data_IF_876535412163
#
_entry.id   IF_876535412163
#
_cell.length_a   1.000
_cell.length_b   1.000
_cell.length_c   1.000
_cell.angle_alpha   90.00
_cell.angle_beta   90.00
_cell.angle_gamma   90.00
#
_symmetry.space_group_name_H-M   'P 1'
#
loop_
_entity.id
_entity.type
_entity.pdbx_description
1 polymer ?
#
# COMPACT_ATOMS: atom_id res chain seq x y z
N UNK A 1 -28.86 16.46 -14.24
CA UNK A 1 -27.58 15.25 -14.65
C UNK A 1 -26.50 15.61 -13.70
N UNK A 2 -26.22 15.19 -12.70
CA UNK A 2 -25.05 15.31 -11.80
C UNK A 2 -23.46 14.35 -13.03
N UNK A 3 -22.65 15.12 -13.32
CA UNK A 3 -21.40 13.96 -13.69
C UNK A 3 -21.38 13.11 -13.16
N UNK A 4 -21.15 12.28 -13.15
CA UNK A 4 -20.70 10.42 -12.36
C UNK A 4 -19.30 11.33 -11.14
N UNK A 5 -18.59 11.68 -11.16
CA UNK A 5 -17.30 12.88 -10.86
C UNK A 5 -17.99 13.19 -9.48
N UNK A 6 -19.29 13.81 -9.47
CA UNK A 6 -19.61 14.77 -8.46
C UNK A 6 -20.72 13.82 -7.84
N UNK A 7 -21.05 12.58 -7.80
CA UNK A 7 -22.35 11.63 -7.15
C UNK A 7 -20.75 10.80 -6.47
N UNK A 8 -19.24 10.23 -6.93
CA UNK A 8 -18.44 9.72 -5.95
C UNK A 8 -17.42 10.90 -5.01
N UNK A 9 -17.43 12.14 -5.41
CA UNK A 9 -17.01 12.95 -4.45
C UNK A 9 -17.85 13.56 -3.35
N UNK A 10 -18.98 13.46 -3.44
CA UNK A 10 -20.27 13.53 -2.36
C UNK A 10 -20.53 12.13 -1.41
N UNK A 11 -20.09 11.03 -1.82
CA UNK A 11 -20.36 10.24 -1.45
C UNK A 11 -18.86 10.05 -0.77
N UNK A 12 -17.78 10.61 -1.16
CA UNK A 12 -16.23 10.20 -0.61
C UNK A 12 -16.41 11.28 0.56
N UNK A 13 -16.52 12.32 0.57
CA UNK A 13 -17.09 13.91 1.10
C UNK A 13 -17.80 13.53 2.68
N UNK A 14 -19.04 12.72 2.28
CA UNK A 14 -20.52 12.47 3.27
C UNK A 14 -19.67 11.38 4.16
N UNK A 15 -18.72 9.89 3.55
CA UNK A 15 -18.10 9.19 4.28
C UNK A 15 -16.68 9.70 5.10
N UNK A 16 -16.11 10.75 4.76
CA UNK A 16 -15.16 11.25 5.40
C UNK A 16 -15.73 11.69 6.89
N UNK A 17 -17.37 12.63 6.42
CA UNK A 17 -17.81 13.64 7.42
C UNK A 17 -18.42 12.10 8.18
N UNK A 18 -19.16 11.51 7.97
CA UNK A 18 -20.27 10.59 8.82
C UNK A 18 -18.94 9.80 9.33
N UNK A 19 -18.25 9.36 9.32
CA UNK A 19 -16.81 8.63 9.73
C UNK A 19 -15.54 9.24 10.71
N UNK A 20 -15.67 10.49 10.63
CA UNK A 20 -15.25 11.43 11.21
C UNK A 20 -16.09 12.91 12.24
N UNK A 21 -16.47 12.11 13.14
CA UNK A 21 -17.73 12.47 14.17
C UNK A 21 -16.75 12.70 15.20
N UNK A 22 -15.56 12.68 15.00
CA UNK A 22 -14.88 13.81 16.11
C UNK A 22 -13.58 14.32 15.45
N UNK A 23 -14.27 15.39 15.09
CA UNK A 23 -13.00 16.55 14.98
C UNK A 23 -13.93 17.71 14.50
N UNK A 24 -14.70 18.76 15.23
CA UNK A 24 -15.62 20.10 14.76
C UNK A 24 -14.40 20.80 13.76
N UNK A 25 -15.78 21.37 12.59
CA UNK A 25 -14.54 22.26 11.35
C UNK A 25 -14.77 23.65 12.53
N UNK A 26 -13.52 23.87 11.73
CA UNK A 26 -13.25 25.51 11.93
C UNK A 26 -12.87 26.32 10.87
N UNK A 27 -13.66 27.16 10.64
CA UNK A 27 -13.61 27.97 9.01
C UNK A 27 -12.17 28.47 9.13
N UNK A 28 -12.02 29.06 7.61
CA UNK A 28 -10.32 29.67 7.33
C UNK A 28 -10.45 30.69 6.04
N UNK A 29 -10.70 32.33 6.78
CA UNK A 29 -10.90 33.07 5.90
C UNK A 29 -9.72 33.47 5.22
N UNK A 30 -9.47 33.67 4.06
CA UNK A 30 -8.71 33.96 3.03
C UNK A 30 -7.80 35.14 3.85
N UNK A 31 -6.14 34.84 4.24
CA UNK A 31 -4.91 35.96 4.07
C UNK A 31 -4.60 35.38 3.03
N UNK A 32 -3.56 36.31 2.11
CA UNK A 32 -2.44 36.16 1.12
C UNK A 32 -1.72 37.21 2.04
N UNK A 33 -0.07 36.53 2.36
CA UNK A 33 0.64 37.25 2.35
C UNK A 33 1.84 36.27 2.13
N UNK A 34 2.78 36.97 1.19
CA UNK A 34 3.62 36.54 0.89
C UNK A 34 5.02 36.62 1.72
N UNK A 35 6.15 35.83 1.60
CA UNK A 35 7.57 35.22 2.46
C UNK A 35 7.69 35.32 4.08
N UNK A 36 8.08 34.16 3.86
CA UNK A 36 8.90 33.63 5.01
C UNK A 36 9.35 32.09 4.33
N UNK A 37 10.13 31.88 3.47
CA UNK A 37 11.05 30.74 2.96
C UNK A 37 12.10 30.63 4.24
N UNK A 38 11.84 29.98 5.28
CA UNK A 38 12.65 29.52 6.54
C UNK A 38 11.78 29.20 7.31
N UNK A 39 10.91 27.61 7.77
CA UNK A 39 11.22 26.89 8.64
C UNK A 39 9.74 25.95 8.51
N UNK A 40 10.51 24.80 7.24
CA UNK A 40 9.82 23.58 7.30
C UNK A 40 11.14 22.31 7.51
N UNK A 41 10.98 22.11 8.38
CA UNK A 41 11.95 21.07 9.02
C UNK A 41 11.77 19.52 7.95
N UNK A 42 11.38 19.42 7.30
CA UNK A 42 10.69 18.78 6.33
C UNK A 42 11.43 18.80 4.95
N UNK A 43 11.87 19.59 4.73
CA UNK A 43 13.15 19.71 3.09
C UNK A 43 14.23 19.45 3.22
N UNK A 44 15.11 18.69 4.31
CA UNK A 44 16.00 17.55 3.98
C UNK A 44 15.91 16.12 4.25
N UNK A 45 14.90 15.93 2.79
CA UNK A 45 15.66 14.51 1.70
C UNK A 45 15.82 15.33 0.62
N UNK A 46 17.06 15.70 0.16
CA UNK A 46 17.37 15.87 -1.22
C UNK A 46 17.84 14.33 -1.85
N UNK A 47 16.82 13.19 -1.73
CA UNK A 47 16.69 12.18 -2.63
C UNK A 47 15.63 12.74 -3.58
N UNK A 48 16.26 12.72 -5.19
CA UNK A 48 15.82 12.98 -6.24
C UNK A 48 15.09 11.59 -6.45
N UNK A 49 14.93 10.62 -5.78
CA UNK A 49 13.26 9.76 -5.83
C UNK A 49 12.51 9.92 -5.06
N UNK A 50 11.29 10.38 -5.77
CA UNK A 50 10.18 10.56 -4.71
C UNK A 50 9.83 9.20 -3.79
N UNK A 51 9.22 9.46 -2.62
CA UNK A 51 8.87 8.17 -1.40
C UNK A 51 8.05 7.52 -2.34
N UNK A 52 8.82 6.68 -3.58
CA UNK A 52 8.09 4.83 -4.12
C UNK A 52 7.70 4.21 -2.68
N UNK A 53 6.11 3.46 -2.74
CA UNK A 53 5.63 3.37 -2.14
C UNK A 53 5.49 1.52 -2.53
N UNK A 54 6.48 0.67 -2.98
CA UNK A 54 6.16 0.02 -4.01
C UNK A 54 6.86 -0.99 -4.07
N UNK A 55 6.14 -2.25 -4.75
CA UNK A 55 6.87 -3.37 -5.51
C UNK A 55 7.44 -3.77 -6.55
N UNK A 56 9.03 -3.99 -7.18
CA UNK A 56 9.11 -4.07 -8.51
C UNK A 56 8.15 -4.61 -9.24
N UNK A 57 7.97 -4.45 -10.72
CA UNK A 57 6.91 -4.84 -11.68
C UNK A 57 7.04 -6.46 -12.20
N UNK A 58 8.05 -6.65 -12.18
CA UNK A 58 8.80 -8.48 -12.34
C UNK A 58 8.57 -9.69 -11.52
N UNK A 59 8.22 -9.16 -10.07
CA UNK A 59 7.81 -9.70 -8.76
C UNK A 59 6.46 -10.54 -9.09
N UNK A 60 6.54 -11.59 -8.75
CA UNK A 60 5.41 -12.52 -9.10
C UNK A 60 4.38 -12.70 -7.77
N UNK A 61 3.18 -12.74 -8.39
CA UNK A 61 1.89 -13.15 -7.42
C UNK A 61 1.06 -14.48 -8.02
N UNK A 62 0.60 -15.32 -7.04
CA UNK A 62 0.21 -16.53 -7.61
C UNK A 62 -1.05 -16.10 -7.10
N UNK A 63 -1.76 -16.28 -8.32
CA UNK A 63 -3.33 -16.33 -8.59
C UNK A 63 -3.98 -17.67 -7.75
N UNK A 64 -5.01 -17.61 -7.74
CA UNK A 64 -6.12 -18.19 -6.53
C UNK A 64 -6.15 -19.27 -7.81
N UNK A 65 -6.28 -19.27 -9.12
CA UNK A 65 -6.44 -20.59 -10.21
C UNK A 65 -4.97 -21.14 -10.27
N UNK A 66 -3.69 -20.94 -8.98
CA UNK A 66 -2.43 -21.60 -9.45
C UNK A 66 -1.80 -20.87 -10.37
N UNK A 67 -2.03 -20.24 -10.98
CA UNK A 67 -0.93 -19.20 -12.21
C UNK A 67 -0.05 -18.68 -11.11
N UNK A 68 0.71 -17.85 -11.98
CA UNK A 68 1.70 -16.66 -11.76
C UNK A 68 1.68 -15.34 -12.70
N UNK A 69 1.34 -14.65 -11.58
CA UNK A 69 1.54 -13.11 -12.62
C UNK A 69 2.33 -12.14 -12.26
N UNK A 70 3.00 -11.37 -13.42
CA UNK A 70 3.84 -10.56 -12.58
C UNK A 70 2.85 -9.09 -11.84
N UNK A 71 3.85 -8.59 -11.08
CA UNK A 71 3.01 -7.13 -10.50
C UNK A 71 2.92 -6.11 -11.25
N UNK A 72 3.63 -6.04 -12.38
CA UNK A 72 3.09 -5.16 -13.23
C UNK A 72 1.76 -5.30 -14.53
N UNK A 73 1.32 -6.05 -14.52
CA UNK A 73 0.82 -7.08 -15.31
C UNK A 73 -0.78 -7.49 -14.38
N UNK A 74 -0.48 -7.25 -13.35
CA UNK A 74 -2.11 -7.16 -12.21
C UNK A 74 -2.86 -5.95 -13.00
N UNK A 75 -4.35 -6.78 -12.73
CA UNK A 75 -5.48 -5.86 -13.07
C UNK A 75 -6.86 -5.82 -12.02
N UNK A 76 -7.14 -4.84 -11.82
CA UNK A 76 -8.43 -5.11 -10.88
C UNK A 76 -9.30 -6.07 -11.29
N UNK A 77 -10.03 -7.10 -10.10
CA UNK A 77 -10.83 -7.85 -10.25
C UNK A 77 -9.98 -9.88 -10.21
N UNK A 78 -8.48 -9.27 -10.33
CA UNK A 78 -7.70 -10.04 -10.25
C UNK A 78 -7.84 -11.16 -8.90
N UNK A 79 -7.89 -12.22 -8.69
CA UNK A 79 -8.11 -13.08 -7.10
C UNK A 79 -6.97 -14.07 -7.55
N UNK A 80 -6.13 -13.73 -6.27
CA UNK A 80 -4.95 -13.69 -5.38
C UNK A 80 -4.74 -14.56 -4.15
N UNK A 81 -3.66 -15.20 -3.94
CA UNK A 81 -4.08 -15.77 -2.53
C UNK A 81 -2.98 -15.15 -1.83
N UNK A 82 -3.35 -14.71 -0.41
CA UNK A 82 -2.54 -13.99 0.56
C UNK A 82 -2.66 -14.65 2.02
N UNK A 83 -2.09 -14.69 3.30
CA UNK A 83 -1.96 -15.10 4.55
C UNK A 83 -2.94 -14.22 5.56
N UNK A 84 -4.10 -14.75 5.95
CA UNK A 84 -4.37 -14.06 7.21
C UNK A 84 -4.11 -15.17 8.26
N UNK A 85 -4.29 -14.27 9.26
CA UNK A 85 -4.09 -15.61 10.29
C UNK A 85 -3.73 -17.17 10.72
N UNK A 86 -2.45 -16.95 9.86
CA UNK A 86 -2.01 -18.31 9.57
C UNK A 86 -2.76 -19.20 8.31
N UNK A 87 -3.82 -18.91 7.56
CA UNK A 87 -4.71 -19.56 6.96
C UNK A 87 -4.12 -19.06 5.20
N UNK A 88 -3.92 -19.78 4.39
CA UNK A 88 -4.09 -18.79 2.88
C UNK A 88 -5.63 -18.95 2.44
N UNK A 89 -5.90 -17.76 2.04
CA UNK A 89 -7.08 -17.11 1.69
C UNK A 89 -7.19 -16.71 -0.10
N UNK A 90 -8.10 -16.30 -0.87
CA UNK A 90 -8.33 -15.55 -1.52
C UNK A 90 -8.78 -14.47 -1.27
N UNK A 91 -8.23 -13.57 -1.98
CA UNK A 91 -8.25 -12.13 -1.90
C UNK A 91 -8.18 -11.28 -3.29
N UNK A 92 -9.09 -10.66 -3.33
CA UNK A 92 -9.34 -9.49 -4.49
C UNK A 92 -8.08 -8.57 -4.94
N UNK A 93 -7.77 -8.00 -6.22
CA UNK A 93 -7.06 -7.09 -6.57
C UNK A 93 -7.72 -5.91 -6.95
N UNK A 94 -8.33 -4.81 -6.30
CA UNK A 94 -9.00 -3.70 -6.62
C UNK A 94 -8.40 -2.57 -6.83
N UNK A 95 -7.21 -2.21 -6.92
CA UNK A 95 -6.88 -1.01 -7.89
C UNK A 95 -4.79 -1.06 -7.77
N UNK A 96 -4.79 -0.14 -8.44
CA UNK A 96 -2.68 0.10 -8.14
C UNK A 96 -3.49 1.31 -7.66
N UNK A 97 -2.33 1.76 -6.60
CA UNK A 97 -2.57 2.63 -5.96
C UNK A 97 -1.48 3.59 -6.77
N UNK A 98 -0.30 3.30 -7.07
CA UNK A 98 0.77 3.84 -8.03
C UNK A 98 1.23 3.16 -9.04
N UNK A 99 1.73 3.72 -10.22
CA UNK A 99 1.99 2.89 -11.03
C UNK A 99 3.46 4.08 -11.79
N UNK A 100 4.42 3.47 -12.03
CA UNK A 100 5.42 4.19 -12.63
C UNK A 100 6.65 3.15 -13.12
N UNK A 101 6.22 3.51 -14.40
CA UNK A 101 6.89 2.10 -15.20
C UNK A 101 8.13 2.56 -15.57
N UNK A 102 8.71 4.15 -16.33
CA UNK A 102 9.97 4.65 -16.63
C UNK A 102 10.83 5.05 -15.60
N UNK A 103 10.33 4.85 -14.16
CA UNK A 103 10.99 5.61 -13.11
C UNK A 103 12.09 4.39 -12.50
N UNK A 104 12.91 4.45 -11.91
CA UNK A 104 13.87 3.72 -11.35
C UNK A 104 13.21 4.51 -9.74
N UNK A 105 13.56 3.38 -8.99
CA UNK A 105 13.74 3.79 -7.65
C UNK A 105 14.77 2.65 -6.70
N UNK A 106 15.08 3.43 -5.30
CA UNK A 106 16.01 2.22 -4.52
C UNK A 106 14.59 1.56 -4.32
N UNK A 107 15.04 -0.36 -4.06
CA UNK A 107 14.57 -0.80 -3.58
C UNK A 107 15.62 -2.03 -2.70
N UNK A 108 14.67 -2.04 -1.30
CA UNK A 108 15.69 -3.17 -0.03
C UNK A 108 15.17 -4.60 -0.51
N UNK A 109 16.14 -5.33 -1.20
CA UNK A 109 15.81 -6.61 -1.61
C UNK A 109 16.04 -7.43 -0.31
N UNK A 110 15.52 -8.36 0.32
CA UNK A 110 14.96 -9.18 1.87
C UNK A 110 14.91 -10.76 0.71
N UNK A 111 15.93 -11.15 0.91
CA UNK A 111 16.47 -12.56 0.90
C UNK A 111 15.92 -13.57 2.36
N UNK A 112 15.36 -14.52 2.56
CA UNK A 112 15.02 -15.51 3.67
C UNK A 112 15.49 -16.64 3.16
N UNK A 113 16.37 -17.40 4.39
CA UNK A 113 16.88 -18.74 4.90
C UNK A 113 15.68 -19.97 3.84
N UNK A 114 14.57 -19.71 3.34
CA UNK A 114 13.58 -20.63 2.41
C UNK A 114 13.83 -20.44 1.24
N UNK A 115 14.59 -19.64 0.68
CA UNK A 115 15.08 -19.29 -0.76
C UNK A 115 14.58 -18.06 -1.31
N UNK A 116 13.25 -17.69 -0.34
CA UNK A 116 12.37 -16.60 -0.85
C UNK A 116 13.11 -15.17 -1.12
N UNK A 117 12.72 -14.16 -1.90
CA UNK A 117 13.12 -12.96 -2.09
C UNK A 117 12.12 -12.14 -2.18
N UNK A 118 12.55 -10.96 -1.58
CA UNK A 118 11.22 -9.77 -1.89
C UNK A 118 11.61 -8.50 -1.90
N UNK A 119 11.78 -7.34 -3.16
CA UNK A 119 12.45 -6.28 -3.23
C UNK A 119 10.86 -5.35 -3.37
N UNK A 120 11.31 -4.44 -2.06
CA UNK A 120 10.50 -3.50 -1.61
C UNK A 120 11.20 -2.20 -1.32
N UNK A 121 10.50 -0.76 -1.50
CA UNK A 121 10.82 0.58 -1.87
C UNK A 121 10.87 0.52 -0.02
N UNK A 122 11.82 1.59 0.32
CA UNK A 122 12.55 1.84 1.77
C UNK A 122 11.34 1.90 2.79
N UNK A 123 10.15 2.57 2.51
CA UNK A 123 9.29 2.65 3.50
C UNK A 123 7.44 1.80 3.18
N UNK A 124 7.85 0.50 2.45
CA UNK A 124 6.59 0.15 2.18
C UNK A 124 6.76 -1.03 3.52
N UNK A 125 5.87 -1.52 3.86
CA UNK A 125 5.24 -1.90 5.33
C UNK A 125 6.07 -3.75 5.15
N UNK A 126 6.17 -4.15 5.65
CA UNK A 126 6.29 -6.25 5.23
C UNK A 126 6.14 -6.33 6.92
N UNK A 127 4.92 -7.21 7.18
CA UNK A 127 4.88 -7.86 8.53
C UNK A 127 6.01 -8.92 8.64
N UNK A 128 6.24 -8.53 9.70
CA UNK A 128 7.34 -9.78 10.43
C UNK A 128 6.92 -10.14 12.19
N UNK A 129 7.38 -11.01 12.47
CA UNK A 129 6.68 -11.70 13.86
C UNK A 129 8.06 -12.14 14.56
N UNK A 130 7.99 -11.36 15.72
CA UNK A 130 8.80 -12.04 16.99
C UNK A 130 8.56 -13.32 17.44
N UNK A 131 9.96 -14.11 18.39
CA UNK A 131 9.28 -15.43 18.76
C UNK A 131 8.41 -15.24 19.72
N UNK A 132 7.43 -14.68 19.94
CA UNK A 132 6.25 -14.35 21.25
C UNK A 132 4.67 -14.82 20.01
N UNK A 133 5.37 -15.23 18.72
CA UNK A 133 4.09 -14.73 17.69
C UNK A 133 3.73 -13.62 17.66
N UNK A 134 3.73 -12.69 17.94
CA UNK A 134 3.20 -11.02 18.12
C UNK A 134 3.30 -11.11 16.51
N UNK A 135 2.75 -10.34 15.77
CA UNK A 135 2.60 -9.41 14.17
C UNK A 135 2.95 -8.14 14.44
N UNK A 136 3.72 -7.89 13.82
CA UNK A 136 4.31 -6.51 13.66
C UNK A 136 4.53 -6.27 12.47
N UNK A 137 4.85 -4.70 12.09
CA UNK A 137 4.55 -4.48 10.43
C UNK A 137 5.89 -3.06 10.85
N UNK A 138 6.89 -3.43 9.97
CA UNK A 138 8.18 -2.72 9.78
C UNK A 138 7.85 -2.40 8.72
N UNK A 139 8.57 -0.66 7.91
CA UNK A 139 9.22 -0.69 7.20
C UNK A 139 10.39 -1.18 6.48
N UNK A 140 10.57 -1.68 5.38
CA UNK A 140 11.27 -2.23 4.70
C UNK A 140 13.39 -2.18 5.13
N UNK A 141 13.35 -0.31 5.38
CA UNK A 141 14.46 0.00 5.97
C UNK A 141 14.62 -0.66 7.34
N UNK A 142 13.99 -0.93 8.13
CA UNK A 142 13.61 -1.18 9.24
C UNK A 142 13.74 -2.79 9.61
N UNK A 143 14.14 -3.91 8.76
CA UNK A 143 14.33 -5.36 8.52
C UNK A 143 15.56 -5.33 8.86
N UNK A 144 16.29 -6.15 9.48
CA UNK A 144 17.52 -6.29 10.52
C UNK A 144 17.26 -8.01 9.61
N UNK A 145 19.26 -8.52 9.56
CA UNK A 145 18.85 -9.70 8.87
C UNK A 145 18.57 -10.85 10.66
N UNK A 146 17.84 -11.40 10.82
CA UNK A 146 17.10 -12.31 11.63
C UNK A 146 16.19 -11.76 12.25
N UNK A 147 15.44 -10.91 11.52
CA UNK A 147 13.85 -11.04 11.31
C UNK A 147 13.25 -11.75 10.90
N UNK A 148 12.20 -12.42 11.33
CA UNK A 148 10.84 -13.22 10.82
C UNK A 148 9.92 -13.03 9.68
N UNK A 149 10.28 -13.55 8.37
CA UNK A 149 9.21 -13.08 7.97
C UNK A 149 8.49 -13.92 7.31
N UNK A 150 6.33 -14.18 7.28
CA UNK A 150 5.82 -14.68 6.62
C UNK A 150 5.70 -15.61 5.21
N UNK A 151 6.52 -16.65 5.36
CA UNK A 151 6.49 -17.25 3.56
C UNK A 151 5.55 -18.23 3.15
N UNK A 152 5.54 -18.57 2.28
CA UNK A 152 4.69 -19.48 1.65
C UNK A 152 5.67 -20.26 0.96
N UNK A 153 6.14 -21.89 1.61
CA UNK A 153 6.85 -22.17 1.14
C UNK A 153 6.66 -23.86 0.77
N UNK A 154 6.61 -24.75 -0.38
CA UNK A 154 6.19 -26.11 -0.38
C UNK A 154 4.41 -25.83 -0.23
N UNK A 155 3.66 -24.83 -0.49
CA UNK A 155 2.17 -24.86 -0.19
C UNK A 155 2.03 -24.52 1.52
N UNK A 156 2.71 -24.17 2.00
CA UNK A 156 2.56 -24.31 3.52
C UNK A 156 3.19 -23.06 4.17
N UNK A 157 2.17 -22.38 4.90
CA UNK A 157 2.64 -21.45 5.77
C UNK A 157 4.09 -21.87 6.64
N UNK A 158 4.87 -20.73 6.77
CA UNK A 158 5.76 -21.02 7.82
C UNK A 158 6.47 -18.84 8.22
N UNK A 159 7.46 -19.24 9.33
CA UNK A 159 8.07 -18.11 9.50
C UNK A 159 9.77 -18.82 8.63
N UNK A 160 10.14 -17.60 8.08
CA UNK A 160 11.56 -17.62 7.91
C UNK A 160 12.41 -16.85 7.95
N UNK A 161 13.33 -16.68 8.31
CA UNK A 161 14.63 -15.45 9.16
C UNK A 161 15.23 -15.07 7.74
N UNK A 162 15.30 -13.46 7.59
CA UNK A 162 16.36 -12.55 6.56
C UNK A 162 17.81 -12.60 6.98
N UNK A 163 18.15 -13.41 5.81
CA UNK A 163 19.83 -13.85 5.89
C UNK A 163 20.55 -13.07 5.02
N UNK A 164 20.17 -12.39 4.20
CA UNK A 164 20.86 -11.10 3.41
C UNK A 164 19.73 -10.12 3.22
N UNK A 165 20.72 -8.69 2.67
CA UNK A 165 19.31 -7.16 2.52
C UNK A 165 20.46 -7.13 1.44
N UNK A 166 20.05 -6.51 0.21
CA UNK A 166 20.56 -6.25 -0.51
C UNK A 166 19.97 -4.68 -0.97
N UNK A 167 20.77 -3.76 -1.59
CA UNK A 167 20.09 -2.64 -1.77
C UNK A 167 19.96 -2.40 -3.05
N UNK A 168 18.97 -2.18 -4.15
CA UNK A 168 19.36 -1.87 -5.88
C UNK A 168 18.49 -0.94 -6.51
N UNK A 169 19.08 -0.51 -7.28
CA UNK A 169 18.40 0.54 -7.99
C UNK A 169 17.50 -0.46 -9.12
N UNK A 170 15.50 -0.45 -8.92
CA UNK A 170 15.00 -1.16 -10.30
C UNK A 170 14.50 0.16 -10.99
N UNK A 171 13.96 -0.14 -12.42
CA UNK A 171 12.96 0.17 -12.87
C UNK A 171 11.82 -0.33 -13.04
N UNK A 172 10.78 1.02 -12.64
CA UNK A 172 9.43 0.29 -12.93
C UNK A 172 8.89 -0.29 -11.05
N UNK A 173 7.89 0.42 -10.65
CA UNK A 173 7.11 0.48 -9.19
C UNK A 173 5.67 0.41 -9.28
N UNK A 174 5.51 -0.38 -8.66
CA UNK A 174 3.75 -0.57 -8.32
C UNK A 174 3.42 -0.77 -7.46
N UNK A 175 2.21 -0.43 -6.62
CA UNK A 175 2.07 -0.52 -5.28
C UNK A 175 -0.01 -0.87 -5.41
N UNK A 176 0.09 -2.44 -5.36
CA UNK A 176 -1.16 -2.82 -6.07
C UNK A 176 -2.19 -3.12 -4.28
N UNK A 177 -3.30 -2.85 -4.42
CA UNK A 177 -3.94 -3.21 -3.36
C UNK A 177 -4.95 -3.96 -3.43
N UNK A 178 -5.33 -4.53 -2.57
CA UNK A 178 -6.29 -6.01 -2.39
C UNK A 178 -7.12 -5.36 -0.82
N UNK A 179 -8.26 -5.78 -1.52
CA UNK A 179 -9.90 -6.65 -0.39
C UNK A 179 -9.16 -6.62 1.30
N UNK A 180 -7.82 -7.55 1.04
CA UNK A 180 -7.33 -7.82 2.30
C UNK A 180 -6.44 -6.82 2.95
N UNK A 181 -5.79 -6.07 2.06
CA UNK A 181 -4.88 -4.98 2.00
C UNK A 181 -3.39 -5.91 2.43
N UNK A 182 -3.41 -6.66 2.10
CA UNK A 182 -2.10 -7.74 2.37
C UNK A 182 -2.31 -8.78 0.71
N UNK A 183 -0.98 -9.28 0.68
CA UNK A 183 -0.72 -9.91 -0.81
C UNK A 183 0.83 -10.91 -0.48
N UNK A 184 1.00 -11.58 -1.64
CA UNK A 184 1.87 -12.62 -1.53
C UNK A 184 2.57 -11.90 -2.57
N UNK A 185 3.54 -11.60 -2.26
CA UNK A 185 4.85 -11.18 -3.50
C UNK A 185 5.99 -12.05 -3.44
N UNK A 186 6.60 -12.84 -4.95
CA UNK A 186 7.61 -13.90 -4.27
C UNK A 186 7.21 -14.91 -3.24
N UNK A 187 6.23 -15.20 -3.03
CA UNK A 187 5.27 -16.09 -1.95
C UNK A 187 5.59 -15.60 -0.28
N UNK A 188 6.29 -14.10 -0.02
CA UNK A 188 6.78 -13.30 0.97
C UNK A 188 5.19 -12.55 1.08
N UNK A 189 4.60 -12.54 2.57
CA UNK A 189 3.50 -11.89 2.69
C UNK A 189 4.15 -10.49 2.82
N UNK A 190 3.43 -9.61 2.47
CA UNK A 190 3.85 -7.88 2.36
C UNK A 190 2.38 -7.47 2.10
N UNK A 191 2.57 -6.03 3.31
CA UNK A 191 1.33 -5.45 2.85
C UNK A 191 1.16 -4.46 1.42
N UNK A 192 -0.02 -3.84 1.57
CA UNK A 192 -0.85 -3.27 0.39
C UNK A 192 0.34 -1.68 0.73
N UNK A 193 0.58 -1.16 2.02
CA UNK A 193 0.62 -0.13 2.25
C UNK A 193 2.10 0.62 2.80
N UNK A 194 2.29 2.04 2.51
CA UNK A 194 4.10 2.18 2.90
C UNK A 194 3.59 3.56 3.22
N UNK A 195 4.63 4.15 3.56
CA UNK A 195 4.72 5.54 4.04
C UNK A 195 3.68 5.70 5.53
N UNK A 196 2.81 4.92 6.10
CA UNK A 196 1.82 4.73 6.80
C UNK A 196 2.74 3.73 8.16
N UNK A 197 3.15 4.18 9.48
CA UNK A 197 3.44 3.34 10.15
C UNK A 197 2.86 2.21 10.43
N UNK A 198 1.35 2.19 10.63
CA UNK A 198 0.30 1.52 10.87
C UNK A 198 -0.81 1.11 9.79
N UNK A 199 -0.65 -0.52 9.79
CA UNK A 199 -1.33 -0.82 9.10
C UNK A 199 -2.43 -1.17 8.76
N UNK A 200 -3.16 -1.27 10.27
CA UNK A 200 -4.39 -1.31 10.60
C UNK A 200 -5.29 0.59 10.50
N UNK A 201 -4.33 0.90 10.43
CA UNK A 201 -5.12 2.49 10.21
C UNK A 201 -5.15 3.10 8.63
N UNK A 202 -3.86 2.47 7.96
CA UNK A 202 -4.23 2.29 6.41
C UNK A 202 -5.24 1.73 6.07
N UNK A 203 -5.43 0.61 6.54
CA UNK A 203 -6.40 -0.27 6.41
C UNK A 203 -7.81 0.01 6.61
N UNK A 204 -7.88 1.16 7.46
CA UNK A 204 -9.38 1.85 7.97
C UNK A 204 -9.86 2.87 6.91
N UNK A 205 -8.85 3.88 6.86
CA UNK A 205 -9.13 4.58 5.58
C UNK A 205 -9.08 4.29 4.08
N UNK A 206 -8.47 2.89 3.66
CA UNK A 206 -9.16 2.49 2.53
C UNK A 206 -10.76 1.85 2.26
N UNK A 207 -11.30 1.39 3.33
CA UNK A 207 -12.25 0.78 3.57
C UNK A 207 -13.35 1.20 3.03
N UNK A 208 -13.17 2.30 2.96
CA UNK A 208 -14.57 3.10 2.08
C UNK A 208 -14.34 2.55 0.94
N UNK A 209 -13.66 2.78 0.05
CA UNK A 209 -13.05 2.25 -1.39
C UNK A 209 -13.46 0.92 -1.34
N UNK A 210 -13.36 0.05 -0.62
CA UNK A 210 -13.31 -1.46 -0.50
C UNK A 210 -14.72 -1.53 -0.60
N UNK A 211 -15.87 -0.89 -0.15
CA UNK A 211 -17.08 -0.79 0.17
C UNK A 211 -17.88 0.00 -1.51
N UNK A 212 -17.13 1.01 -1.68
CA UNK A 212 -17.59 1.61 -3.66
C UNK A 212 -17.34 0.28 -4.56
N UNK A 213 -16.22 -0.07 -4.38
CA UNK A 213 -15.99 -0.98 -5.68
C UNK A 213 -16.91 -2.21 -5.63
N UNK A 214 -17.46 -2.85 -3.85
CA UNK A 214 -17.83 -3.95 -4.37
C UNK A 214 -19.42 -3.52 -4.60
N UNK A 215 -19.67 -2.27 -4.15
CA UNK A 215 -21.46 -2.08 -4.24
C UNK A 215 -21.54 -1.31 -6.26
N UNK A 216 -20.50 -0.79 -6.98
CA UNK A 216 -20.27 -0.39 -7.90
C UNK A 216 -20.30 -1.94 -8.80
N UNK A 217 -19.76 -2.77 -8.39
CA UNK A 217 -19.43 -3.95 -9.13
C UNK A 217 -21.09 -5.20 -9.10
N UNK A 218 -21.62 -5.06 -7.87
CA UNK A 218 -22.64 -5.95 -7.44
C UNK A 218 -23.89 -5.40 -8.55
N UNK A 219 -24.17 -3.34 -8.54
CA UNK A 219 -25.04 -3.18 -8.98
C UNK A 219 -24.87 -3.51 -10.64
N UNK A 220 -23.79 -4.44 -11.17
CA UNK A 220 -23.13 -4.64 -12.55
C UNK A 220 -22.88 -3.25 -13.19
N UNK A 221 -22.75 -2.45 -12.93
CA UNK A 221 -22.42 -0.94 -13.06
C UNK A 221 -21.21 -0.60 -14.53
N UNK A 222 -20.28 -1.36 -13.53
CA UNK A 222 -18.65 -1.19 -14.27
C UNK A 222 -17.86 -1.36 -12.88
N UNK A 223 -16.34 -1.87 -13.75
CA UNK A 223 -15.34 -1.93 -12.72
C UNK A 223 -14.74 -0.11 -12.41
N UNK A 224 -15.15 0.16 -11.67
CA UNK A 224 -14.65 1.59 -10.98
C UNK A 224 -13.12 2.23 -10.97
N UNK A 225 -12.14 1.15 -10.94
CA UNK A 225 -10.83 1.24 -10.87
C UNK A 225 -10.31 0.53 -12.09
N UNK A 226 -10.61 -0.08 -13.24
CA UNK A 226 -10.57 -0.42 -14.38
C UNK A 226 -10.06 0.58 -15.24
N UNK A 227 -8.29 0.95 -14.61
CA UNK A 227 -8.24 1.93 -15.67
C UNK A 227 -6.56 0.48 -16.96
N UNK A 228 -7.32 0.79 -17.70
CA UNK A 228 -6.29 0.25 -18.88
C UNK A 228 -5.78 1.93 -19.14
N UNK A 229 -4.28 1.84 -18.58
CA UNK A 229 -3.08 3.07 -18.71
C UNK A 229 -3.67 4.04 -18.03
N UNK A 230 -2.76 4.51 -17.38
CA UNK A 230 -2.41 5.81 -16.99
C UNK A 230 -1.13 5.42 -15.58
N UNK A 231 -0.09 5.88 -16.13
CA UNK A 231 0.96 5.89 -15.27
C UNK A 231 0.80 7.29 -14.32
N UNK A 232 1.29 6.59 -13.13
CA UNK A 232 0.99 7.75 -12.06
C UNK A 232 0.36 7.64 -10.77
N UNK A 233 0.21 8.60 -9.75
CA UNK A 233 -0.88 7.79 -8.39
C UNK A 233 -2.43 8.01 -8.84
N UNK A 234 -2.92 7.55 -8.14
CA UNK A 234 -4.17 7.09 -8.50
C UNK A 234 -4.90 8.27 -8.04
N UNK A 235 -5.34 9.61 -8.22
CA UNK A 235 -5.58 10.95 -7.99
C UNK A 235 -6.66 10.82 -6.50
N UNK A 236 -7.25 9.83 -6.64
CA UNK A 236 -7.94 9.65 -5.35
C UNK A 236 -7.65 8.99 -4.27
N UNK A 237 -6.51 7.82 -4.58
CA UNK A 237 -5.36 7.22 -3.35
C UNK A 237 -4.69 8.54 -2.68
N UNK A 238 -4.42 9.86 -3.84
CA UNK A 238 -3.23 10.94 -3.16
C UNK A 238 -4.01 11.28 -1.98
N UNK A 239 -5.52 12.07 -2.13
CA UNK A 239 -6.07 12.52 -1.19
C UNK A 239 -6.26 11.79 -0.39
N UNK A 240 -6.58 10.80 0.26
CA UNK A 240 -6.68 9.54 0.63
C UNK A 240 -5.41 9.25 1.78
N UNK A 241 -4.55 9.04 1.25
CA UNK A 241 -3.02 8.29 1.71
C UNK A 241 -2.27 10.14 2.17
N UNK A 242 -3.28 10.93 1.73
CA UNK A 242 -2.71 12.18 2.09
C UNK A 242 -3.37 12.79 3.70
N UNK A 243 -4.79 12.38 3.96
CA UNK A 243 -4.99 12.61 5.25
C UNK A 243 -4.99 11.03 6.21
N UNK A 244 -4.46 10.29 5.88
CA UNK A 244 -3.85 8.80 6.66
C UNK A 244 -2.38 9.31 6.41
N UNK A 245 -1.34 10.06 6.30
CA UNK A 245 -0.27 10.52 6.23
C UNK A 245 -0.32 11.89 7.35
N UNK A 246 -1.87 12.90 7.27
CA UNK A 246 -1.77 14.07 7.96
C UNK A 246 -2.51 13.46 9.68
N UNK A 247 -3.01 12.39 9.62
CA UNK A 247 -3.65 11.95 10.99
C UNK A 247 -2.47 10.90 11.98
N UNK A 248 -1.64 11.15 11.85
CA UNK A 248 -0.02 10.52 12.47
C UNK A 248 -0.75 10.84 13.87
N UNK A 249 -0.73 9.70 14.14
CA UNK A 249 -0.67 9.85 15.59
C UNK A 249 0.34 10.50 16.49
N UNK A 250 1.51 10.57 15.55
CA UNK A 250 2.73 11.13 16.55
C UNK A 250 2.78 12.66 16.45
N UNK A 251 1.68 13.16 16.33
CA UNK A 251 1.57 14.74 16.10
C UNK A 251 0.72 15.11 17.81
N UNK A 252 0.98 14.24 18.50
CA UNK A 252 0.74 14.64 20.41
C UNK A 252 1.90 14.04 21.09
N UNK A 253 2.96 13.51 20.65
CA UNK A 253 4.12 13.23 21.36
C UNK A 253 5.36 14.56 20.69
N UNK A 254 5.38 15.30 21.69
CA UNK A 254 6.84 15.88 21.98
C UNK A 254 6.51 15.64 23.25
#
# INVERSE_FOLDING_TARGET
MYSKTNIFCIILIGFIILFNTDSSPLYYESYHDHHHYERDPWAHSHSPYRRAQCFSGDSLIKLSNGKYKEVGNLQSGDEIITIDQSKIISTEMIMMLDKQISKEALFYTLRTDSGNEISLTEYHLIPITNSNGNENYLFAKQIKIGDYLFVLFNGKFKYSPVINITIEMKKGYYAPLTMKGTLLINNILASCFANVNNHHLAQNYMTPFRYYYKFARFISLYDPFNINKTEGLYWTANIMLYFARYFRSDALCL
#
